data_IF_268494709680
#
_entry.id   IF_268494709680
#
_cell.length_a   1.000
_cell.length_b   1.000
_cell.length_c   1.000
_cell.angle_alpha   90.00
_cell.angle_beta   90.00
_cell.angle_gamma   90.00
#
_symmetry.space_group_name_H-M   'P 1'
#
loop_
_entity.id
_entity.type
_entity.pdbx_description
1 polymer ?
#
# COMPACT_ATOMS: atom_id res chain seq x y z
N UNK A 1 9.77 4.61 -12.54
CA UNK A 1 10.73 4.40 -12.61
C UNK A 1 10.93 3.56 -11.26
N UNK A 2 11.17 2.10 -11.99
CA UNK A 2 11.18 0.98 -10.59
C UNK A 2 12.50 0.67 -10.99
N UNK A 3 13.65 0.32 -10.61
CA UNK A 3 14.95 0.26 -11.16
C UNK A 3 16.05 -0.50 -10.45
N UNK A 4 15.34 -0.57 -8.98
CA UNK A 4 16.02 -0.85 -7.82
C UNK A 4 16.36 -2.76 -7.98
N UNK A 5 14.97 -3.04 -7.71
CA UNK A 5 14.80 -4.78 -7.34
C UNK A 5 14.71 -5.51 -8.45
N UNK A 6 14.39 -5.24 -9.88
CA UNK A 6 14.33 -5.67 -11.10
C UNK A 6 15.77 -6.32 -11.25
N UNK A 7 17.32 -5.54 -11.33
CA UNK A 7 18.37 -6.12 -11.57
C UNK A 7 18.46 -7.52 -10.95
N UNK A 8 18.38 -7.17 -9.78
CA UNK A 8 18.84 -8.18 -8.71
C UNK A 8 17.85 -9.94 -8.16
N UNK A 9 16.58 -9.37 -8.30
CA UNK A 9 15.57 -10.35 -7.82
C UNK A 9 15.03 -10.15 -8.93
N UNK A 10 14.99 -9.94 -10.42
CA UNK A 10 13.89 -10.29 -11.37
C UNK A 10 12.61 -9.74 -11.05
N UNK A 11 12.44 -9.43 -9.93
CA UNK A 11 10.63 -8.92 -9.53
C UNK A 11 10.76 -7.01 -9.72
N UNK A 12 9.58 -7.16 -9.83
CA UNK A 12 9.08 -5.36 -10.06
C UNK A 12 8.00 -4.89 -8.95
N UNK A 13 8.51 -4.23 -7.90
CA UNK A 13 7.59 -4.05 -7.23
C UNK A 13 7.11 -2.45 -6.97
N UNK A 14 6.12 -2.33 -7.00
CA UNK A 14 5.38 -0.66 -6.67
C UNK A 14 6.08 -0.40 -5.45
N UNK A 15 6.12 1.09 -5.34
CA UNK A 15 6.99 1.35 -4.37
C UNK A 15 5.57 1.42 -3.43
N UNK A 16 4.22 1.49 -2.85
CA UNK A 16 3.90 1.14 -1.95
C UNK A 16 3.59 -0.73 -1.98
N UNK A 17 3.93 -1.82 -3.07
CA UNK A 17 4.20 -2.75 -3.08
C UNK A 17 5.49 -3.18 -2.34
N UNK A 18 6.31 -2.80 -2.19
CA UNK A 18 7.63 -3.11 -1.71
C UNK A 18 7.01 -2.83 -0.12
N UNK A 19 7.04 -1.26 0.38
CA UNK A 19 6.37 -0.77 1.58
C UNK A 19 5.08 -1.73 2.04
N UNK A 20 3.93 -2.58 2.10
CA UNK A 20 3.96 -3.38 2.49
C UNK A 20 4.08 -4.55 2.58
N UNK A 21 4.83 -5.23 1.68
CA UNK A 21 5.80 -6.20 1.70
C UNK A 21 6.80 -6.32 3.22
N UNK A 22 7.47 -5.09 3.20
CA UNK A 22 8.60 -4.37 4.07
C UNK A 22 7.95 -5.05 5.98
N UNK A 23 6.44 -4.36 5.82
CA UNK A 23 5.88 -4.27 7.09
C UNK A 23 4.96 -5.35 7.46
N UNK A 24 4.43 -6.85 6.62
CA UNK A 24 4.10 -7.77 6.91
C UNK A 24 5.66 -8.74 7.02
N UNK A 25 6.80 -8.23 6.93
CA UNK A 25 7.64 -8.96 7.00
C UNK A 25 8.36 -8.38 8.24
N UNK A 26 7.61 -7.73 9.22
CA UNK A 26 8.07 -7.11 10.59
C UNK A 26 9.04 -5.54 10.24
N UNK A 27 9.64 -5.50 9.54
CA UNK A 27 10.82 -4.68 9.40
C UNK A 27 9.94 -3.67 9.21
N UNK A 28 11.14 -2.53 10.17
CA UNK A 28 10.59 -1.15 10.62
C UNK A 28 11.99 0.07 10.43
N UNK A 29 11.55 0.96 9.97
CA UNK A 29 13.10 1.87 9.97
C UNK A 29 13.98 1.90 11.05
N UNK A 30 15.25 1.67 11.12
CA UNK A 30 16.35 1.60 12.17
C UNK A 30 16.50 2.74 11.77
N UNK A 31 16.71 3.49 13.32
CA UNK A 31 17.12 5.27 13.44
C UNK A 31 18.53 4.31 14.24
N UNK A 32 19.73 4.61 13.84
CA UNK A 32 21.24 4.41 14.27
C UNK A 32 21.70 4.52 15.66
N UNK A 33 21.77 3.53 16.94
CA UNK A 33 21.99 3.71 18.05
C UNK A 33 23.04 5.12 18.42
N UNK A 34 23.83 5.42 17.30
CA UNK A 34 24.84 6.31 17.48
C UNK A 34 25.18 7.40 16.30
N UNK A 35 25.34 8.40 16.03
CA UNK A 35 25.18 9.61 15.51
C UNK A 35 27.23 9.35 15.33
N UNK A 36 27.36 9.12 14.18
CA UNK A 36 28.79 8.95 12.74
C UNK A 36 29.48 10.71 13.31
N UNK A 37 30.47 10.12 13.55
CA UNK A 37 31.63 11.38 13.81
C UNK A 37 31.65 12.43 12.75
N UNK A 38 32.06 11.79 11.59
CA UNK A 38 31.66 12.59 10.67
C UNK A 38 30.39 13.60 10.03
N UNK A 39 29.23 12.93 10.90
CA UNK A 39 27.89 13.85 10.52
C UNK A 39 27.90 15.59 10.78
N UNK A 40 28.10 16.19 9.75
CA UNK A 40 27.96 17.36 9.76
C UNK A 40 26.20 18.17 9.53
N UNK A 41 25.88 18.26 10.90
CA UNK A 41 24.82 18.96 11.12
C UNK A 41 24.69 20.46 10.42
N UNK A 42 25.18 21.16 10.07
CA UNK A 42 25.41 22.30 9.43
C UNK A 42 25.09 22.09 7.87
N UNK A 43 25.96 21.05 7.10
CA UNK A 43 25.83 20.61 5.69
C UNK A 43 24.51 19.50 5.56
N UNK A 44 23.96 19.06 6.55
CA UNK A 44 22.85 18.93 6.28
C UNK A 44 21.59 19.40 6.65
N UNK A 45 21.38 20.47 7.17
CA UNK A 45 20.59 21.95 7.30
C UNK A 45 20.93 22.30 5.90
N UNK A 46 21.42 22.56 5.37
CA UNK A 46 21.91 23.39 3.92
C UNK A 46 21.08 22.52 2.72
N UNK A 47 21.73 21.53 3.05
CA UNK A 47 21.32 20.31 2.11
C UNK A 47 19.31 20.23 1.99
N UNK A 48 18.67 20.16 3.09
CA UNK A 48 17.66 20.08 3.70
C UNK A 48 16.85 21.58 2.55
N UNK A 49 17.40 22.78 2.94
CA UNK A 49 16.75 24.04 2.85
C UNK A 49 17.51 24.24 0.78
N UNK A 50 18.21 23.70 0.37
CA UNK A 50 18.26 23.97 -0.76
C UNK A 50 18.20 22.86 -1.63
N UNK A 51 18.20 21.35 -1.09
CA UNK A 51 18.36 20.17 -2.29
C UNK A 51 17.46 19.60 -2.03
N UNK A 52 16.21 19.66 -0.69
CA UNK A 52 15.69 18.99 -0.94
C UNK A 52 14.14 19.81 -1.22
N UNK A 53 13.59 20.58 -1.60
CA UNK A 53 13.11 21.95 -1.96
C UNK A 53 13.42 21.62 -3.47
N UNK A 54 14.73 21.57 -4.08
CA UNK A 54 14.40 21.25 -5.59
C UNK A 54 13.97 19.46 -5.64
N UNK A 55 14.50 18.71 -5.00
CA UNK A 55 13.98 17.53 -5.16
C UNK A 55 12.22 17.51 -5.13
N UNK A 56 11.86 17.72 -4.18
CA UNK A 56 10.60 17.60 -3.98
C UNK A 56 9.82 18.60 -5.22
N UNK A 57 10.01 19.38 -5.59
CA UNK A 57 9.69 20.36 -7.06
C UNK A 57 10.04 19.52 -8.14
N UNK A 58 10.93 18.87 -8.40
CA UNK A 58 11.29 18.21 -9.57
C UNK A 58 10.26 16.18 -9.67
N UNK A 59 9.61 16.55 -8.69
CA UNK A 59 8.92 15.13 -9.03
C UNK A 59 8.31 15.02 -10.58
N UNK A 60 8.05 14.24 -10.83
CA UNK A 60 7.43 13.99 -12.25
C UNK A 60 5.77 14.30 -12.05
N UNK A 61 5.25 15.13 -13.05
CA UNK A 61 3.84 15.35 -12.75
C UNK A 61 3.15 14.03 -12.63
N UNK A 62 1.98 13.85 -11.75
CA UNK A 62 0.94 12.99 -11.76
C UNK A 62 0.64 11.90 -12.83
N UNK A 63 1.67 11.15 -13.23
CA UNK A 63 0.96 10.47 -14.67
C UNK A 63 -0.27 9.84 -14.43
N UNK A 64 -0.60 9.56 -14.78
CA UNK A 64 -2.31 8.65 -14.77
C UNK A 64 -2.01 7.48 -14.12
N UNK A 65 -2.17 7.45 -12.90
CA UNK A 65 -1.86 5.98 -12.11
C UNK A 65 -3.38 5.34 -12.64
N UNK A 66 -2.95 4.17 -13.60
CA UNK A 66 -3.58 3.46 -14.11
C UNK A 66 -4.09 2.45 -12.42
N UNK A 67 -5.03 2.73 -11.44
CA UNK A 67 -5.93 2.05 -10.72
C UNK A 67 -7.36 1.68 -12.02
N UNK A 68 -6.99 0.26 -12.35
CA UNK A 68 -8.14 -0.65 -12.58
C UNK A 68 -9.29 -0.75 -11.28
N UNK A 69 -10.19 -0.12 -11.63
CA UNK A 69 -11.72 -0.39 -10.40
C UNK A 69 -11.66 -1.68 -10.31
N UNK A 70 -11.50 -2.19 -8.73
CA UNK A 70 -12.14 -3.73 -8.84
C UNK A 70 -13.18 -4.15 -9.04
N UNK A 71 -13.62 -4.98 -9.74
CA UNK A 71 -14.98 -5.73 -10.50
C UNK A 71 -16.05 -5.54 -9.02
N UNK A 72 -16.73 -5.07 -9.29
CA UNK A 72 -17.86 -5.08 -7.98
C UNK A 72 -18.33 -6.74 -8.45
N UNK A 73 -18.56 -7.39 -7.49
CA UNK A 73 -19.13 -8.70 -7.52
C UNK A 73 -20.84 -8.15 -6.97
N UNK A 74 -21.80 -8.50 -8.22
CA UNK A 74 -23.25 -8.22 -8.06
C UNK A 74 -23.27 -9.25 -6.59
N UNK A 75 -24.23 -9.18 -5.57
CA UNK A 75 -24.80 -10.06 -4.93
C UNK A 75 -25.92 -10.80 -5.75
N UNK A 76 -25.42 -12.06 -5.54
CA UNK A 76 -26.29 -13.51 -5.93
C UNK A 76 -27.67 -13.47 -4.96
N UNK A 77 -28.69 -13.34 -5.67
CA UNK A 77 -29.87 -13.66 -5.18
C UNK A 77 -29.87 -15.41 -4.83
N UNK A 78 -30.25 -15.24 -3.41
CA UNK A 78 -30.19 -16.62 -2.72
C UNK A 78 -31.86 -16.74 -3.35
N UNK A 79 -32.23 -18.06 -3.55
CA UNK A 79 -34.05 -18.32 -3.90
C UNK A 79 -34.13 -18.69 -2.86
N UNK A 80 -35.46 -17.89 -2.52
CA UNK A 80 -36.05 -17.99 -0.83
C UNK A 80 -37.06 -19.20 -1.14
N UNK A 81 -36.51 -20.13 -0.14
CA UNK A 81 -37.16 -21.58 0.08
C UNK A 81 -38.68 -21.19 0.77
N UNK A 82 -39.72 -22.06 -0.22
CA UNK A 82 -40.77 -21.57 0.08
C UNK A 82 -41.28 -22.09 1.26
N UNK A 83 -42.93 -21.52 2.16
CA UNK A 83 -43.41 -21.95 3.54
C UNK A 83 -43.92 -23.04 3.75
N UNK A 84 -43.53 -24.36 4.46
CA UNK A 84 -44.35 -25.38 4.36
C UNK A 84 -45.17 -25.06 5.64
N UNK A 85 -46.76 -24.55 5.40
CA UNK A 85 -47.49 -24.12 6.41
C UNK A 85 -47.70 -25.39 6.97
N UNK A 86 -47.63 -26.19 8.25
CA UNK A 86 -48.45 -26.87 8.95
C UNK A 86 -50.01 -25.85 9.57
N UNK A 87 -50.90 -27.17 8.84
CA UNK A 87 -52.04 -26.58 9.50
C UNK A 87 -52.57 -27.41 10.38
N UNK A 88 -53.07 -26.52 11.64
CA UNK A 88 -53.28 -27.38 12.99
C UNK A 88 -54.20 -28.36 12.73
N UNK A 89 -54.52 -29.68 13.44
CA UNK A 89 -55.75 -30.12 14.46
C UNK A 89 -57.02 -29.55 14.81
N UNK A 90 -58.18 -30.32 13.84
CA UNK A 90 -59.22 -29.10 14.69
C UNK A 90 -59.47 -30.90 15.84
N UNK A 91 -60.41 -30.11 17.14
CA UNK A 91 -60.57 -30.81 17.92
C UNK A 91 -62.33 -31.74 17.22
N UNK A 92 -62.15 -33.16 17.94
CA UNK A 92 -63.88 -33.21 18.93
C UNK A 92 -62.83 -34.80 19.11
#
# INVERSE_FOLDING_TARGET
MATLSGRKFHIAYSVSGATRLMHRLGFTPQVPARRVAERDEAAIAVWKEATWAEVKGRGRPAGAASASRPRQVSPAVRPVDAPGAGTASPRS
#
